data_IF_855288025590
#
_entry.id   IF_855288025590
#
_cell.length_a   1.000
_cell.length_b   1.000
_cell.length_c   1.000
_cell.angle_alpha   90.00
_cell.angle_beta   90.00
_cell.angle_gamma   90.00
#
_symmetry.space_group_name_H-M   'P 1'
#
loop_
_entity.id
_entity.type
_entity.pdbx_description
1 polymer ?
#
# COMPACT_ATOMS: atom_id res chain seq x y z
N UNK A 1 29.34 7.86 -11.25
CA UNK A 1 29.32 6.53 -11.59
C UNK A 1 30.34 6.02 -10.10
N UNK A 2 29.90 5.19 -9.59
CA UNK A 2 30.86 4.95 -8.27
C UNK A 2 31.85 3.77 -9.19
N UNK A 3 33.51 4.19 -7.96
CA UNK A 3 34.43 2.99 -8.41
C UNK A 3 34.56 2.10 -8.01
N UNK A 4 34.63 0.89 -9.15
CA UNK A 4 34.88 -0.54 -9.14
C UNK A 4 35.30 -1.18 -8.00
N UNK A 5 36.35 -0.28 -7.49
CA UNK A 5 37.10 -0.51 -5.79
C UNK A 5 36.38 -0.46 -5.05
N UNK A 6 35.50 0.24 -4.88
CA UNK A 6 34.30 0.32 -3.86
C UNK A 6 33.18 -0.19 -3.57
N UNK A 7 32.45 -0.67 -4.77
CA UNK A 7 31.35 -1.18 -5.30
C UNK A 7 31.98 -2.99 -4.39
N UNK A 8 33.27 -2.97 -5.27
CA UNK A 8 33.93 -4.59 -4.42
C UNK A 8 33.98 -4.48 -2.99
N UNK A 9 34.74 -3.47 -2.35
CA UNK A 9 34.20 -3.59 -0.86
C UNK A 9 32.83 -3.28 -0.47
N UNK A 10 32.10 -2.78 -0.83
CA UNK A 10 30.42 -2.80 -0.45
C UNK A 10 30.17 -4.48 -0.38
N UNK A 11 30.28 -4.51 -1.57
CA UNK A 11 30.16 -6.59 -1.78
C UNK A 11 30.70 -7.19 -0.57
N UNK A 12 31.87 -7.15 -0.30
CA UNK A 12 32.97 -7.70 0.88
C UNK A 12 32.51 -7.58 1.91
N UNK A 13 32.04 -6.39 2.21
CA UNK A 13 31.29 -5.69 4.02
C UNK A 13 29.97 -6.76 3.94
N UNK A 14 29.21 -6.36 2.93
CA UNK A 14 27.86 -7.77 2.93
C UNK A 14 28.02 -9.38 3.18
N UNK A 15 28.59 -9.81 2.51
CA UNK A 15 29.24 -11.12 2.38
C UNK A 15 30.01 -11.51 3.85
N UNK A 16 30.43 -10.59 4.85
CA UNK A 16 31.64 -10.74 5.60
C UNK A 16 30.37 -10.54 6.66
N UNK A 17 29.29 -9.80 6.74
CA UNK A 17 28.55 -9.92 7.83
C UNK A 17 27.10 -11.12 7.34
N UNK A 18 27.28 -12.10 6.64
CA UNK A 18 26.45 -13.12 6.49
C UNK A 18 27.17 -13.99 7.33
N UNK A 19 28.54 -13.97 7.48
CA UNK A 19 29.35 -14.97 8.37
C UNK A 19 29.39 -14.66 9.57
N UNK A 20 29.17 -13.84 9.82
CA UNK A 20 29.77 -13.35 11.66
C UNK A 20 28.13 -13.13 12.55
N UNK A 21 28.21 -14.36 13.26
CA UNK A 21 27.95 -14.36 14.27
C UNK A 21 26.32 -13.62 14.54
N UNK A 22 25.21 -14.84 14.47
CA UNK A 22 23.42 -14.43 14.82
C UNK A 22 24.02 -13.79 15.76
N UNK A 23 23.84 -12.38 16.27
CA UNK A 23 23.37 -12.03 17.68
C UNK A 23 22.10 -12.44 18.36
N UNK A 24 22.02 -12.80 19.87
CA UNK A 24 20.66 -13.26 20.25
C UNK A 24 19.48 -12.82 19.24
N UNK A 25 19.64 -11.34 19.42
CA UNK A 25 18.48 -10.42 18.99
C UNK A 25 18.68 -10.34 17.42
N UNK A 26 19.36 -10.61 16.66
CA UNK A 26 19.49 -10.34 15.61
C UNK A 26 18.60 -11.55 14.54
N UNK A 27 18.15 -12.85 15.33
CA UNK A 27 17.37 -13.98 15.24
C UNK A 27 15.58 -13.54 15.40
N UNK A 28 15.48 -12.83 16.40
CA UNK A 28 14.61 -12.17 16.62
C UNK A 28 13.71 -11.64 15.45
N UNK A 29 14.61 -10.24 15.45
CA UNK A 29 14.14 -8.96 14.70
C UNK A 29 13.71 -9.91 12.96
N UNK A 30 14.65 -10.79 12.78
CA UNK A 30 14.23 -11.20 11.29
C UNK A 30 13.06 -11.67 11.54
N UNK A 31 12.50 -12.89 12.74
CA UNK A 31 11.32 -13.46 12.36
C UNK A 31 10.13 -12.29 12.66
N UNK A 32 10.48 -10.99 13.50
CA UNK A 32 9.08 -9.96 13.67
C UNK A 32 9.49 -9.23 12.09
N UNK A 33 10.44 -9.18 11.26
CA UNK A 33 9.86 -8.70 9.86
C UNK A 33 8.99 -9.56 9.14
N UNK A 34 9.38 -10.81 9.18
CA UNK A 34 8.71 -11.84 8.36
C UNK A 34 7.43 -11.99 8.96
N UNK A 35 6.83 -11.83 10.01
CA UNK A 35 5.75 -11.46 10.87
C UNK A 35 4.79 -10.32 10.42
N UNK A 36 5.97 -9.22 10.45
CA UNK A 36 5.13 -7.90 9.53
C UNK A 36 4.73 -7.60 8.24
N UNK A 37 6.11 -8.30 7.42
CA UNK A 37 5.56 -8.70 6.00
C UNK A 37 4.17 -9.69 5.60
N UNK A 38 4.28 -10.86 6.64
CA UNK A 38 3.28 -11.65 6.45
C UNK A 38 2.00 -10.87 6.56
N UNK A 39 1.85 -10.01 7.64
CA UNK A 39 0.52 -9.33 8.21
C UNK A 39 0.50 -7.93 6.65
N UNK A 40 1.77 -7.93 6.28
CA UNK A 40 1.18 -6.59 4.84
C UNK A 40 0.54 -7.37 3.91
N UNK A 41 0.99 -8.70 3.74
CA UNK A 41 0.57 -9.44 2.17
C UNK A 41 -0.90 -9.63 2.28
N UNK A 42 -1.15 -10.01 4.06
CA UNK A 42 -2.76 -10.54 3.94
C UNK A 42 -3.64 -9.46 3.86
N UNK A 43 -3.18 -8.38 4.53
CA UNK A 43 -4.17 -7.82 5.26
C UNK A 43 -4.40 -6.75 3.97
N UNK A 44 -3.80 -5.99 2.96
CA UNK A 44 -3.58 -5.42 2.07
C UNK A 44 -4.04 -5.92 0.71
N UNK A 45 -4.94 -5.07 0.02
CA UNK A 45 -5.37 -5.35 -1.42
C UNK A 45 -4.68 -5.65 -2.23
N UNK A 46 -3.60 -4.41 -2.26
CA UNK A 46 -3.12 -3.83 -3.48
C UNK A 46 -1.67 -3.73 -2.74
N UNK A 47 -0.79 -4.58 -3.01
CA UNK A 47 1.02 -4.57 -2.25
C UNK A 47 1.60 -3.73 -3.29
N UNK A 48 2.73 -3.21 -3.21
CA UNK A 48 3.58 -3.07 -3.96
C UNK A 48 3.77 -3.60 -5.30
N UNK A 49 3.91 -4.84 -5.11
CA UNK A 49 4.55 -6.03 -5.85
C UNK A 49 3.28 -5.97 -7.03
N UNK A 50 2.07 -6.37 -6.81
CA UNK A 50 0.54 -6.28 -7.41
C UNK A 50 0.61 -4.70 -8.02
N UNK A 51 0.69 -3.84 -7.29
CA UNK A 51 0.38 -2.64 -8.69
C UNK A 51 1.57 -1.98 -9.75
N UNK A 52 3.63 -2.55 -9.02
CA UNK A 52 3.93 -2.63 -10.17
C UNK A 52 4.16 -3.42 -11.15
N UNK A 53 3.33 -4.83 -11.01
CA UNK A 53 3.15 -5.65 -11.97
C UNK A 53 2.25 -5.14 -13.39
N UNK A 54 1.14 -4.66 -12.53
CA UNK A 54 -0.44 -4.23 -13.32
C UNK A 54 0.57 -3.10 -13.93
N UNK A 55 1.18 -1.93 -13.62
CA UNK A 55 1.61 -0.42 -14.20
C UNK A 55 2.82 -0.95 -15.05
N UNK A 56 3.92 -2.59 -14.91
CA UNK A 56 4.35 -2.24 -15.89
C UNK A 56 4.35 -3.27 -16.93
N UNK A 57 2.81 -3.72 -17.01
CA UNK A 57 2.49 -4.39 -17.80
C UNK A 57 2.19 -6.07 -17.70
N UNK A 58 3.21 -6.32 -16.76
CA UNK A 58 3.60 -7.53 -16.29
C UNK A 58 2.34 -8.84 -16.45
N UNK A 59 0.86 -7.91 -15.73
CA UNK A 59 -0.05 -8.81 -15.90
C UNK A 59 -1.46 -8.65 -17.26
N UNK A 60 -0.75 -9.58 -17.71
CA UNK A 60 -1.31 -9.68 -19.19
C UNK A 60 -2.78 -9.83 -19.26
N UNK A 61 -3.62 -10.56 -18.40
CA UNK A 61 -4.89 -11.26 -18.65
C UNK A 61 -5.94 -10.06 -18.43
N UNK A 62 -5.65 -8.90 -17.72
CA UNK A 62 -6.51 -7.88 -17.40
C UNK A 62 -6.45 -6.56 -17.05
N UNK A 63 -6.28 -5.60 -17.99
CA UNK A 63 -5.18 -4.15 -18.05
C UNK A 63 -6.09 -3.54 -17.61
N UNK A 64 -5.98 -2.49 -16.22
CA UNK A 64 -6.80 -1.99 -15.58
C UNK A 64 -7.69 -0.71 -16.83
N UNK A 65 -8.46 -0.47 -16.32
CA UNK A 65 -9.56 0.48 -17.40
C UNK A 65 -9.10 1.48 -17.23
N UNK A 66 -9.08 2.62 -17.83
CA UNK A 66 -7.73 3.64 -17.77
C UNK A 66 -9.09 4.99 -18.23
N UNK A 67 -9.09 5.88 -16.63
CA UNK A 67 -10.47 7.08 -16.51
C UNK A 67 -9.32 8.21 -16.68
N UNK A 68 -9.79 8.99 -17.74
CA UNK A 68 -8.82 10.36 -18.46
C UNK A 68 -10.05 11.01 -18.95
N UNK A 69 -11.00 11.02 -19.34
CA UNK A 69 -11.82 11.92 -19.68
C UNK A 69 -13.35 12.04 -18.96
N UNK A 70 -14.18 12.67 -19.14
CA UNK A 70 -16.08 13.05 -18.57
C UNK A 70 -16.23 11.17 -19.01
N UNK A 71 -15.72 11.23 -20.04
CA UNK A 71 -17.08 9.74 -20.74
C UNK A 71 -16.50 8.36 -19.83
N UNK A 72 -15.27 7.98 -20.05
CA UNK A 72 -14.79 6.86 -19.51
C UNK A 72 -14.42 6.94 -17.43
N UNK A 73 -15.13 8.35 -17.30
CA UNK A 73 -15.37 7.92 -15.44
C UNK A 73 -16.69 7.77 -16.10
N UNK A 74 -18.07 7.84 -16.49
CA UNK A 74 -18.95 7.72 -16.42
C UNK A 74 -19.23 5.78 -16.64
N UNK A 75 -18.35 5.80 -17.99
CA UNK A 75 -18.67 4.14 -17.97
C UNK A 75 -18.11 3.14 -16.93
N UNK A 76 -17.01 3.88 -15.79
CA UNK A 76 -16.14 3.35 -14.99
C UNK A 76 -16.94 3.03 -13.79
N UNK A 77 -18.37 4.03 -13.31
CA UNK A 77 -19.56 4.35 -12.74
C UNK A 77 -20.44 3.58 -12.91
N UNK A 78 -20.83 3.52 -13.98
CA UNK A 78 -21.64 2.38 -15.02
C UNK A 78 -21.51 0.79 -14.61
N UNK A 79 -20.77 0.42 -13.59
CA UNK A 79 -20.71 -0.98 -13.08
C UNK A 79 -19.34 -1.87 -14.39
N UNK A 80 -18.47 -0.34 -14.67
CA UNK A 80 -17.86 -1.34 -15.37
C UNK A 80 -16.31 -1.28 -14.68
N UNK A 81 -16.23 -0.78 -13.23
CA UNK A 81 -14.91 -0.79 -12.29
C UNK A 81 -15.60 -1.05 -11.06
N UNK A 82 -16.78 -0.20 -10.28
CA UNK A 82 -17.05 0.01 -9.38
C UNK A 82 -18.60 -0.47 -9.16
N UNK A 83 -18.73 -1.42 -8.44
CA UNK A 83 -20.25 -2.13 -8.88
C UNK A 83 -21.27 -1.26 -8.38
N UNK A 84 -20.82 -0.43 -7.01
CA UNK A 84 -22.02 -0.05 -6.78
C UNK A 84 -22.29 1.65 -7.58
N UNK A 85 -23.00 1.91 -8.04
CA UNK A 85 -23.81 3.34 -7.78
C UNK A 85 -23.91 3.35 -5.90
N UNK A 86 -23.11 4.25 -6.03
CA UNK A 86 -23.24 4.47 -4.30
C UNK A 86 -24.63 5.02 -4.33
N UNK A 87 -25.60 4.60 -4.17
CA UNK A 87 -27.36 5.00 -3.61
C UNK A 87 -26.37 6.40 -2.37
N UNK A 88 -26.21 7.48 -2.82
CA UNK A 88 -25.62 8.49 -1.74
C UNK A 88 -24.55 9.40 -2.47
N UNK A 89 -24.03 9.08 -3.99
CA UNK A 89 -23.29 9.67 -4.53
C UNK A 89 -23.29 11.02 -4.74
N UNK A 90 -23.02 12.21 -4.75
CA UNK A 90 -23.80 13.49 -4.68
C UNK A 90 -24.24 13.42 -6.46
N UNK A 91 -25.44 13.62 -6.46
CA UNK A 91 -26.53 13.71 -7.73
C UNK A 91 -26.01 14.90 -8.29
N UNK A 92 -24.94 14.85 -9.32
CA UNK A 92 -24.80 15.91 -10.53
C UNK A 92 -24.53 17.46 -9.48
N UNK A 93 -23.26 17.85 -10.28
CA UNK A 93 -23.13 19.09 -10.86
C UNK A 93 -21.68 19.76 -10.75
N UNK A 94 -20.17 18.90 -9.45
CA UNK A 94 -19.26 19.42 -9.89
C UNK A 94 -18.31 17.57 -9.68
N UNK A 95 -17.21 17.50 -11.19
CA UNK A 95 -16.59 16.38 -11.05
C UNK A 95 -15.74 16.40 -9.94
N UNK A 96 -15.28 17.39 -9.86
CA UNK A 96 -14.06 17.26 -8.35
C UNK A 96 -14.48 16.96 -6.99
N UNK A 97 -15.81 17.30 -6.72
CA UNK A 97 -16.38 16.74 -5.69
C UNK A 97 -16.65 14.67 -5.50
N UNK A 98 -16.88 14.95 -6.91
CA UNK A 98 -17.45 13.27 -7.16
C UNK A 98 -16.32 12.58 -6.91
N UNK A 99 -14.95 12.63 -7.57
CA UNK A 99 -13.54 12.79 -7.57
C UNK A 99 -13.35 12.35 -5.79
N UNK A 100 -12.90 13.33 -5.47
CA UNK A 100 -13.11 13.60 -3.84
C UNK A 100 -13.97 12.49 -2.97
N UNK A 101 -14.81 12.48 -3.44
CA UNK A 101 -15.90 11.34 -2.74
C UNK A 101 -15.21 10.23 -2.94
N UNK A 102 -15.02 9.77 -4.12
CA UNK A 102 -14.16 8.18 -4.51
C UNK A 102 -13.16 8.42 -3.53
N UNK A 103 -12.54 8.94 -3.35
CA UNK A 103 -10.91 9.09 -2.95
C UNK A 103 -11.21 8.60 -1.09
N UNK A 104 -12.20 9.26 -0.98
CA UNK A 104 -12.95 9.61 0.33
C UNK A 104 -13.20 7.84 0.91
N UNK A 105 -13.77 7.32 -0.01
CA UNK A 105 -14.36 6.34 0.25
C UNK A 105 -13.15 5.14 -0.23
N UNK A 106 -12.27 4.88 -0.98
CA UNK A 106 -10.84 4.43 -0.78
C UNK A 106 -10.68 4.82 0.21
N UNK A 107 -10.29 6.15 1.30
CA UNK A 107 -9.38 6.31 1.86
C UNK A 107 -10.06 5.38 3.46
N UNK A 108 -11.26 5.30 3.25
CA UNK A 108 -12.25 4.71 4.46
C UNK A 108 -11.61 3.04 4.44
N UNK A 109 -11.64 2.55 3.22
CA UNK A 109 -11.43 1.32 3.03
C UNK A 109 -9.87 0.91 3.29
N UNK A 110 -9.23 1.67 3.09
CA UNK A 110 -7.71 1.84 3.39
C UNK A 110 -7.43 1.80 4.84
N UNK A 111 -8.38 2.31 5.53
CA UNK A 111 -8.26 2.36 6.71
C UNK A 111 -8.38 1.47 7.68
N UNK A 112 -9.59 0.80 7.25
CA UNK A 112 -10.17 -0.74 7.60
C UNK A 112 -9.08 -1.98 7.07
N UNK A 113 -8.43 -1.82 5.90
CA UNK A 113 -7.39 -2.41 6.03
C UNK A 113 -5.82 -2.68 6.56
N UNK A 114 -5.24 -0.90 6.78
CA UNK A 114 -4.44 -0.68 7.90
C UNK A 114 -4.80 -1.10 9.41
N UNK A 115 -6.33 -1.23 9.65
CA UNK A 115 -6.26 -1.51 11.24
C UNK A 115 -6.34 -2.64 11.13
N UNK A 116 -6.76 -3.73 10.37
CA UNK A 116 -6.73 -5.23 10.56
C UNK A 116 -4.88 -5.60 10.44
N UNK A 117 -4.05 -4.61 9.41
CA UNK A 117 -2.87 -4.87 9.40
C UNK A 117 -2.26 -4.76 10.92
N UNK A 118 -2.59 -3.71 11.59
CA UNK A 118 -1.72 -3.25 12.90
C UNK A 118 -2.62 -4.52 13.75
N UNK A 119 -3.53 -5.00 13.74
CA UNK A 119 -4.04 -5.96 14.71
C UNK A 119 -3.04 -7.53 14.80
N UNK A 120 -2.31 -7.48 13.57
CA UNK A 120 -1.69 -8.49 13.22
C UNK A 120 -0.02 -8.03 13.55
N UNK A 121 0.02 -6.99 14.18
CA UNK A 121 1.45 -6.66 14.39
C UNK A 121 1.99 -7.08 16.45
N UNK A 122 2.82 -7.79 16.40
CA UNK A 122 3.02 -8.22 17.92
C UNK A 122 3.33 -7.51 18.59
N UNK A 123 2.52 -7.23 19.62
CA UNK A 123 2.12 -6.34 20.96
C UNK A 123 1.20 -5.17 20.57
N UNK A 124 0.84 -5.07 19.84
CA UNK A 124 -0.41 -3.83 18.63
C UNK A 124 -1.57 -4.09 19.98
N UNK A 125 -2.52 -5.75 19.89
CA UNK A 125 -3.24 -5.85 20.17
C UNK A 125 -3.03 -5.75 21.91
N UNK A 126 -2.03 -6.06 22.59
CA UNK A 126 -2.09 -5.99 24.00
C UNK A 126 -1.63 -4.85 24.44
N UNK A 127 -1.64 -3.44 24.03
CA UNK A 127 -1.78 -2.29 24.29
C UNK A 127 -3.17 -1.54 24.78
N UNK A 128 -3.50 -0.88 25.69
CA UNK A 128 -4.59 -0.16 25.99
C UNK A 128 -5.60 -0.02 24.50
N UNK A 129 -6.87 0.03 24.51
CA UNK A 129 -7.56 0.58 23.28
C UNK A 129 -7.49 1.69 22.89
N UNK A 130 -7.56 2.72 23.68
CA UNK A 130 -7.60 4.14 23.93
C UNK A 130 -6.25 3.95 22.94
N UNK A 131 -5.31 3.41 22.78
CA UNK A 131 -3.54 3.85 22.91
C UNK A 131 -3.88 3.17 21.30
N UNK A 132 -4.71 1.81 20.72
CA UNK A 132 -4.56 1.45 19.59
C UNK A 132 -5.17 2.53 18.85
N UNK A 133 -6.68 2.98 19.35
CA UNK A 133 -7.34 3.37 18.80
C UNK A 133 -6.34 5.15 18.45
N UNK A 134 -5.86 6.03 19.45
CA UNK A 134 -4.73 6.82 19.20
C UNK A 134 -3.81 6.58 18.21
N UNK A 135 -3.12 5.09 18.03
CA UNK A 135 -2.13 5.37 17.05
C UNK A 135 -2.27 5.10 15.69
N UNK A 136 -3.56 4.33 15.41
CA UNK A 136 -4.70 4.54 14.54
C UNK A 136 -4.64 6.44 13.81
N UNK A 137 -5.75 6.65 14.73
CA UNK A 137 -6.23 8.26 14.23
C UNK A 137 -4.95 9.08 13.53
N UNK A 138 -3.81 9.10 14.79
CA UNK A 138 -2.48 9.86 13.99
C UNK A 138 -1.68 9.39 13.30
N UNK A 139 -1.68 7.71 12.90
CA UNK A 139 -0.64 7.42 11.89
C UNK A 139 -1.48 7.02 11.03
N UNK A 140 -2.39 7.06 10.62
CA UNK A 140 -3.31 6.04 9.33
C UNK A 140 -3.01 6.59 8.09
N UNK A 141 -2.92 8.09 7.66
CA UNK A 141 -2.31 9.53 6.53
C UNK A 141 -1.06 8.95 6.60
N UNK A 142 -0.35 9.06 7.24
CA UNK A 142 1.41 8.74 6.91
C UNK A 142 1.49 7.49 6.37
N UNK A 143 0.72 6.55 6.74
CA UNK A 143 0.74 4.54 6.73
C UNK A 143 0.11 5.02 4.66
N UNK A 144 -0.75 5.88 4.72
CA UNK A 144 -1.37 5.78 3.49
C UNK A 144 -0.44 6.49 2.45
N UNK A 145 -0.17 7.55 2.97
CA UNK A 145 0.57 8.45 2.10
C UNK A 145 2.00 7.82 1.47
N UNK A 146 2.37 7.31 2.46
CA UNK A 146 3.90 6.11 1.99
C UNK A 146 3.58 5.06 1.17
N UNK A 147 2.48 4.87 1.70
CA UNK A 147 2.29 3.61 0.60
C UNK A 147 1.43 3.92 -1.26
N UNK A 148 0.79 5.22 -1.15
CA UNK A 148 0.59 5.80 -2.60
C UNK A 148 1.50 5.78 -3.69
N UNK A 149 2.54 6.26 -3.48
CA UNK A 149 3.60 6.45 -4.19
C UNK A 149 4.00 4.63 -5.06
N UNK A 150 3.36 3.42 -4.52
CA UNK A 150 3.47 2.41 -4.81
C UNK A 150 2.52 2.22 -6.21
N UNK A 151 1.34 2.95 -5.92
CA UNK A 151 0.50 3.01 -6.78
C UNK A 151 0.34 3.77 -7.83
N UNK A 152 1.25 4.47 -8.21
CA UNK A 152 1.49 5.85 -9.04
C UNK A 152 2.76 5.45 -9.87
N UNK A 153 2.56 6.33 -11.04
CA UNK A 153 3.43 6.37 -11.87
C UNK A 153 3.83 7.60 -12.97
N UNK A 154 4.53 8.39 -13.62
CA UNK A 154 4.69 9.91 -14.53
C UNK A 154 3.30 9.94 -14.46
N UNK A 155 2.53 9.11 -15.40
CA UNK A 155 1.42 9.15 -16.29
C UNK A 155 -0.26 9.13 -15.52
N UNK A 156 -0.09 8.62 -14.21
CA UNK A 156 -1.38 8.57 -13.38
C UNK A 156 -1.01 7.42 -12.30
N UNK A 157 -2.36 7.32 -11.66
CA UNK A 157 -2.37 5.56 -10.34
C UNK A 157 -3.28 4.61 -10.37
N UNK A 158 -3.40 3.87 -10.16
CA UNK A 158 -3.90 2.66 -10.19
C UNK A 158 -5.48 2.78 -9.08
#
# INVERSE_FOLDING_TARGET
>A
KLPEAEKRKLVAGLLARETGVQSPGGSDLKSLAKQVNSAYQKNLNMTKKKARNILTGKNSSNPPFVIHDMDSLWQAENGLVWNQLINGAPTNKEIGVHVFYRCQCTTVETVRELTEFAKNIPGFIDLFLNDQVTLLKYGVHEAIFSMLPSLMNKDGLL
#
